data_IF_662155857737
#
_entry.id   IF_662155857737
#
_cell.length_a   1.000
_cell.length_b   1.000
_cell.length_c   1.000
_cell.angle_alpha   90.00
_cell.angle_beta   90.00
_cell.angle_gamma   90.00
#
_symmetry.space_group_name_H-M   'P 1'
#
loop_
_entity.id
_entity.type
_entity.pdbx_description
1 polymer ?
#
# COMPACT_ATOMS: atom_id res chain seq x y z
N UNK A 1 8.65 13.39 -1.68
CA UNK A 1 7.12 12.49 -1.48
C UNK A 1 6.04 13.36 -1.86
N UNK A 2 6.04 14.41 -0.60
CA UNK A 2 4.89 15.28 -0.85
C UNK A 2 4.51 15.46 -1.72
N UNK A 3 5.11 16.65 -2.72
CA UNK A 3 4.57 17.00 -3.87
C UNK A 3 4.06 15.90 -5.05
N UNK A 4 4.51 14.24 -4.93
CA UNK A 4 4.06 13.05 -5.57
C UNK A 4 2.82 12.93 -5.22
N UNK A 5 2.57 12.93 -4.15
CA UNK A 5 1.25 12.86 -3.15
C UNK A 5 0.17 13.74 -3.37
N UNK A 6 0.74 15.08 -3.72
CA UNK A 6 -0.16 15.88 -4.34
C UNK A 6 -0.70 15.80 -6.19
N UNK A 7 0.35 15.72 -6.51
CA UNK A 7 -0.11 14.96 -7.97
C UNK A 7 -1.08 13.95 -8.15
N UNK A 8 -0.40 13.51 -7.87
CA UNK A 8 -1.27 12.21 -7.66
C UNK A 8 -2.72 11.88 -7.77
N UNK A 9 -3.27 13.30 -6.71
CA UNK A 9 -4.66 13.61 -6.67
C UNK A 9 -5.54 13.81 -7.78
N UNK A 10 -5.06 14.88 -8.47
CA UNK A 10 -5.23 15.70 -10.22
C UNK A 10 -4.88 14.21 -10.93
N UNK A 11 -4.07 13.76 -11.11
CA UNK A 11 -3.59 13.09 -12.05
C UNK A 11 -4.35 11.48 -12.40
N UNK A 12 -4.14 11.27 -11.32
CA UNK A 12 -4.88 9.26 -10.55
C UNK A 12 -6.05 9.63 -10.76
N UNK A 13 -6.99 10.65 -10.91
CA UNK A 13 -8.52 10.38 -11.01
C UNK A 13 -8.81 10.57 -12.44
N UNK A 14 -7.69 10.69 -13.29
CA UNK A 14 -7.91 10.74 -14.81
C UNK A 14 -7.97 9.11 -15.43
N UNK A 15 -7.87 8.17 -14.25
CA UNK A 15 -8.41 6.81 -14.88
C UNK A 15 -9.67 6.64 -15.01
N UNK A 16 -11.02 7.30 -14.22
CA UNK A 16 -12.00 7.21 -14.58
C UNK A 16 -12.70 8.06 -15.79
N UNK A 17 -12.25 8.60 -17.05
CA UNK A 17 -12.25 9.53 -17.66
C UNK A 17 -11.65 8.75 -19.11
N UNK A 18 -10.62 8.09 -18.55
CA UNK A 18 -9.62 7.37 -19.70
C UNK A 18 -9.72 6.26 -19.68
N UNK A 19 -9.75 5.47 -21.41
CA UNK A 19 -9.70 3.90 -21.57
C UNK A 19 -8.42 3.45 -20.38
N UNK A 20 -8.54 2.25 -19.49
CA UNK A 20 -7.68 1.75 -18.25
C UNK A 20 -6.50 1.35 -19.59
N UNK A 21 -6.28 1.18 -20.73
CA UNK A 21 -4.96 0.19 -21.37
C UNK A 21 -4.22 1.40 -21.74
N UNK A 22 -4.96 2.61 -21.93
CA UNK A 22 -4.00 3.93 -22.73
C UNK A 22 -3.56 4.53 -21.45
N UNK A 23 -4.41 4.69 -20.17
CA UNK A 23 -4.01 5.06 -18.75
C UNK A 23 -2.46 4.22 -18.71
N UNK A 24 -2.88 3.11 -18.42
CA UNK A 24 -1.51 2.16 -18.41
C UNK A 24 -0.54 1.99 -19.10
N UNK A 25 -0.70 2.61 -20.15
CA UNK A 25 0.47 2.92 -21.21
C UNK A 25 1.05 3.97 -21.18
N UNK A 26 0.17 5.08 -20.69
CA UNK A 26 0.91 6.42 -20.20
C UNK A 26 1.73 6.11 -18.83
N UNK A 27 1.01 5.67 -17.83
CA UNK A 27 2.08 5.15 -16.50
C UNK A 27 3.10 4.18 -16.50
N UNK A 28 2.90 3.44 -17.40
CA UNK A 28 4.39 2.31 -17.74
C UNK A 28 5.34 3.29 -18.40
N UNK A 29 5.15 4.22 -19.42
CA UNK A 29 5.95 5.35 -20.06
C UNK A 29 6.62 6.09 -19.05
N UNK A 30 5.91 6.80 -18.13
CA UNK A 30 6.37 7.27 -17.34
C UNK A 30 7.12 7.10 -16.43
N UNK A 31 6.80 5.85 -15.87
CA UNK A 31 7.80 4.73 -14.93
C UNK A 31 9.30 4.38 -15.62
N UNK A 32 8.94 4.21 -17.19
CA UNK A 32 9.97 3.95 -17.56
C UNK A 32 11.23 5.52 -17.88
N UNK A 33 10.23 6.33 -18.22
CA UNK A 33 11.16 7.62 -18.25
C UNK A 33 11.85 8.06 -16.95
N UNK A 34 10.96 7.53 -15.52
CA UNK A 34 11.71 7.83 -14.37
C UNK A 34 12.91 7.16 -13.87
N UNK A 35 12.82 5.53 -14.19
CA UNK A 35 14.07 4.52 -14.13
C UNK A 35 15.28 5.01 -15.15
N UNK A 36 14.77 5.94 -16.33
CA UNK A 36 15.56 6.32 -17.16
C UNK A 36 16.53 7.28 -16.49
N UNK A 37 15.66 8.30 -16.32
CA UNK A 37 16.05 9.65 -15.30
C UNK A 37 17.05 9.30 -14.43
N UNK A 38 16.44 8.21 -13.42
CA UNK A 38 17.12 7.66 -12.52
C UNK A 38 18.78 7.13 -12.61
N UNK A 39 19.06 6.86 -13.89
CA UNK A 39 20.42 6.20 -14.22
C UNK A 39 20.99 7.41 -14.68
N UNK A 40 20.46 8.52 -15.15
CA UNK A 40 21.14 10.07 -15.33
C UNK A 40 21.48 11.14 -14.24
N UNK A 41 21.35 10.76 -13.47
CA UNK A 41 21.66 11.65 -12.15
C UNK A 41 23.19 11.78 -11.77
N UNK A 42 23.40 13.38 -11.56
CA UNK A 42 24.76 14.15 -11.62
C UNK A 42 24.68 14.90 -10.91
N UNK A 43 23.87 15.59 -10.42
CA UNK A 43 23.71 16.80 -9.52
C UNK A 43 22.60 16.32 -8.59
N UNK A 44 22.25 17.19 -7.44
CA UNK A 44 21.74 17.09 -6.20
C UNK A 44 20.08 17.73 -6.55
N UNK A 45 20.04 18.27 -7.71
CA UNK A 45 18.62 18.91 -7.98
C UNK A 45 17.96 17.58 -9.10
N UNK A 46 18.98 16.95 -9.80
CA UNK A 46 18.42 15.84 -10.76
C UNK A 46 17.87 14.80 -9.88
N UNK A 47 18.41 14.59 -8.82
CA UNK A 47 18.51 13.30 -8.14
C UNK A 47 16.59 13.81 -7.07
N UNK A 48 16.64 14.82 -6.69
CA UNK A 48 15.16 15.25 -6.19
C UNK A 48 14.17 15.21 -7.59
N UNK A 49 14.41 15.32 -8.33
CA UNK A 49 13.91 15.40 -9.57
C UNK A 49 13.43 13.86 -10.20
N UNK A 50 14.44 12.85 -10.10
CA UNK A 50 14.39 11.72 -10.31
C UNK A 50 13.80 10.67 -9.32
N UNK A 51 13.85 11.14 -8.16
CA UNK A 51 13.39 11.16 -6.93
C UNK A 51 11.91 11.23 -7.19
N UNK A 52 11.48 12.05 -7.10
CA UNK A 52 9.96 12.48 -7.41
C UNK A 52 9.29 11.96 -8.60
N UNK A 53 10.32 11.36 -9.67
CA UNK A 53 9.59 11.22 -10.73
C UNK A 53 8.80 9.50 -10.36
N UNK A 54 9.69 8.99 -9.75
CA UNK A 54 9.92 7.52 -9.12
C UNK A 54 8.70 7.28 -8.37
N UNK A 55 9.07 8.39 -7.05
CA UNK A 55 7.75 8.37 -6.25
C UNK A 55 6.09 8.50 -6.87
N UNK A 56 6.19 9.02 -8.05
CA UNK A 56 5.04 9.59 -8.39
C UNK A 56 4.40 8.35 -9.80
N UNK A 57 5.65 8.13 -10.50
CA UNK A 57 5.21 6.91 -11.27
C UNK A 57 4.96 5.62 -10.55
N UNK A 58 5.98 5.00 -10.13
CA UNK A 58 6.31 3.68 -9.33
C UNK A 58 4.88 3.65 -8.08
N UNK A 59 5.72 4.13 -7.12
CA UNK A 59 4.74 4.12 -5.71
C UNK A 59 3.61 4.77 -5.75
N UNK A 60 3.18 5.87 -6.60
CA UNK A 60 1.89 6.16 -7.13
C UNK A 60 0.88 5.68 -8.05
N UNK A 61 1.27 5.92 -8.87
CA UNK A 61 0.47 5.71 -10.36
C UNK A 61 0.38 4.65 -10.32
N UNK A 62 1.49 3.64 -10.60
CA UNK A 62 1.25 2.00 -10.59
C UNK A 62 0.44 1.41 -9.71
N UNK A 63 0.54 1.46 -8.02
CA UNK A 63 -0.36 0.71 -7.58
C UNK A 63 -1.74 1.48 -7.45
N UNK A 64 -1.92 2.84 -7.81
CA UNK A 64 -3.05 3.27 -7.87
C UNK A 64 -3.60 2.76 -8.98
N UNK A 65 -3.50 2.52 -10.58
CA UNK A 65 -3.75 2.00 -11.44
C UNK A 65 -3.96 0.11 -11.55
N UNK A 66 -3.50 -0.33 -11.04
CA UNK A 66 -3.66 -1.98 -10.98
C UNK A 66 -4.14 -1.88 -9.54
N UNK A 67 -4.62 -1.60 -8.83
CA UNK A 67 -5.41 -1.66 -7.66
C UNK A 67 -6.93 -1.05 -8.20
N UNK A 68 -7.43 0.36 -8.96
CA UNK A 68 -8.44 0.26 -9.45
C UNK A 68 -8.81 -0.01 -10.09
N UNK A 69 -8.35 -0.57 -11.29
CA UNK A 69 -8.49 -1.90 -12.27
C UNK A 69 -9.23 -3.22 -11.71
N UNK A 70 -8.09 -3.75 -10.74
CA UNK A 70 -8.69 -5.03 -10.37
C UNK A 70 -9.93 -4.88 -8.94
N UNK A 71 -10.35 -3.26 -8.60
CA UNK A 71 -11.35 -3.27 -7.88
C UNK A 71 -12.94 -2.54 -8.76
N UNK A 72 -12.27 -2.21 -10.01
CA UNK A 72 -13.44 -1.93 -10.95
C UNK A 72 -14.12 -3.54 -11.93
N UNK A 73 -13.25 -4.29 -11.83
CA UNK A 73 -13.86 -5.22 -12.78
C UNK A 73 -13.84 -6.71 -12.02
N UNK A 74 -13.53 -6.75 -11.12
CA UNK A 74 -13.39 -8.00 -10.02
C UNK A 74 -14.54 -7.57 -8.87
N UNK A 75 -15.82 -8.13 -9.06
CA UNK A 75 -16.91 -7.49 -8.17
C UNK A 75 -17.14 -8.86 -6.94
N UNK A 76 -17.08 -10.18 -7.40
CA UNK A 76 -17.22 -10.96 -6.35
C UNK A 76 -16.45 -11.75 -6.18
N UNK A 77 -14.71 -11.90 -6.76
CA UNK A 77 -13.74 -12.42 -6.46
C UNK A 77 -12.51 -11.19 -6.17
N UNK A 78 -13.11 -10.20 -5.93
CA UNK A 78 -12.49 -8.72 -5.69
C UNK A 78 -10.95 -9.33 -4.60
N UNK A 79 -11.20 -10.01 -3.34
CA UNK A 79 -9.96 -9.89 -2.45
C UNK A 79 -9.33 -11.06 -3.05
N UNK A 80 -10.01 -11.92 -4.01
CA UNK A 80 -8.85 -13.21 -4.35
C UNK A 80 -7.93 -12.51 -5.07
N UNK A 81 -8.51 -11.50 -6.44
CA UNK A 81 -8.13 -10.80 -7.43
C UNK A 81 -6.42 -9.43 -7.01
N UNK A 82 -7.19 -9.09 -5.44
CA UNK A 82 -6.49 -7.82 -5.06
C UNK A 82 -5.08 -8.78 -5.04
N UNK A 83 -5.34 -9.59 -3.84
CA UNK A 83 -3.92 -11.02 -3.06
C UNK A 83 -2.97 -11.18 -3.71
N UNK A 84 -3.67 -11.86 -5.08
CA UNK A 84 -2.98 -12.11 -6.24
C UNK A 84 -1.74 -10.97 -6.68
N UNK A 85 -2.59 -9.72 -7.32
CA UNK A 85 -1.77 -8.52 -7.52
C UNK A 85 -1.07 -8.02 -6.62
N UNK A 86 -0.97 -8.24 -5.58
CA UNK A 86 -0.28 -7.80 -3.77
C UNK A 86 0.79 -9.21 -3.88
N UNK A 87 0.54 -10.07 -3.84
CA UNK A 87 1.63 -11.37 -3.86
C UNK A 87 2.91 -11.13 -5.36
N UNK A 88 2.61 -10.29 -6.34
CA UNK A 88 3.53 -9.63 -6.81
C UNK A 88 4.12 -8.92 -6.46
N UNK A 89 4.05 -8.07 -5.99
CA UNK A 89 4.83 -6.88 -5.05
C UNK A 89 5.72 -7.37 -4.03
N UNK A 90 5.03 -8.52 -3.37
CA UNK A 90 5.91 -9.77 -2.09
C UNK A 90 6.84 -10.45 -2.59
N UNK A 91 6.81 -10.77 -3.77
CA UNK A 91 7.67 -11.52 -4.60
C UNK A 91 8.97 -10.69 -5.05
N UNK A 92 8.36 -9.38 -5.54
CA UNK A 92 9.32 -8.48 -6.18
C UNK A 92 10.26 -8.27 -4.67
N UNK A 93 9.60 -8.00 -3.84
CA UNK A 93 10.67 -7.46 -2.57
C UNK A 93 11.46 -8.70 -1.73
N UNK A 94 10.92 -9.83 -1.89
CA UNK A 94 11.50 -11.21 -1.75
C UNK A 94 13.00 -11.44 -2.81
N UNK A 95 12.69 -10.93 -4.66
CA UNK A 95 13.77 -11.23 -5.07
C UNK A 95 14.87 -10.17 -5.22
N UNK A 96 14.16 -9.09 -5.07
CA UNK A 96 15.05 -8.10 -6.13
C UNK A 96 16.15 -7.28 -5.08
N UNK A 97 16.11 -7.65 -4.01
CA UNK A 97 17.21 -7.56 -3.26
C UNK A 97 18.84 -7.82 -3.62
N UNK A 98 18.63 -9.74 -3.59
CA UNK A 98 19.28 -10.52 -3.98
C UNK A 98 20.22 -9.96 -5.32
N UNK A 99 18.79 -10.10 -5.94
CA UNK A 99 19.09 -10.04 -7.83
C UNK A 99 20.00 -8.84 -7.98
N UNK A 100 19.64 -7.32 -7.32
CA UNK A 100 20.15 -6.21 -7.52
C UNK A 100 22.23 -6.14 -6.87
N UNK A 101 21.87 -6.46 -5.68
CA UNK A 101 23.34 -6.98 -5.13
C UNK A 101 24.21 -8.00 -5.83
N UNK A 102 23.64 -8.79 -6.70
CA UNK A 102 24.43 -9.60 -7.52
C UNK A 102 24.69 -9.05 -8.97
N UNK A 103 23.61 -8.58 -9.62
CA UNK A 103 24.01 -7.49 -10.71
C UNK A 103 24.96 -6.17 -10.39
N UNK A 104 24.83 -5.42 -8.65
CA UNK A 104 25.98 -4.47 -8.86
C UNK A 104 27.53 -5.08 -8.41
N UNK A 105 27.60 -6.29 -8.28
CA UNK A 105 28.69 -7.33 -8.88
C UNK A 105 29.40 -7.13 -10.35
N UNK A 106 28.75 -7.23 -11.06
CA UNK A 106 29.01 -7.30 -12.35
C UNK A 106 29.25 -5.63 -13.46
N UNK A 107 28.09 -4.88 -12.76
CA UNK A 107 27.80 -4.35 -13.49
C UNK A 107 27.25 -2.52 -12.95
N UNK A 108 28.03 -1.71 -13.16
CA UNK A 108 27.65 -0.25 -12.83
C UNK A 108 26.02 -0.06 -12.08
N UNK A 109 26.17 0.51 -11.49
CA UNK A 109 24.44 0.68 -10.94
C UNK A 109 23.07 1.62 -12.12
N UNK A 110 24.18 2.34 -12.82
CA UNK A 110 23.08 3.00 -13.70
C UNK A 110 23.13 2.39 -14.83
N UNK A 111 23.85 1.12 -15.13
CA UNK A 111 23.58 0.17 -16.27
C UNK A 111 22.31 -0.71 -15.70
N UNK A 112 22.03 -1.09 -14.43
CA UNK A 112 21.30 -1.59 -14.13
C UNK A 112 19.91 -1.09 -13.87
N UNK A 113 19.50 0.45 -13.73
CA UNK A 113 18.73 1.45 -13.93
C UNK A 113 18.36 1.40 -15.43
N UNK A 114 19.22 1.59 -16.73
CA UNK A 114 19.06 1.24 -17.97
C UNK A 114 18.52 0.29 -18.38
N UNK A 115 18.83 -1.14 -17.51
CA UNK A 115 18.15 -2.20 -18.00
C UNK A 115 16.90 -2.39 -17.47
N UNK A 116 16.77 -1.84 -16.48
CA UNK A 116 15.35 -1.82 -15.73
C UNK A 116 14.31 -1.23 -16.55
N UNK A 117 14.58 0.17 -16.98
CA UNK A 117 14.17 1.35 -17.64
C UNK A 117 13.77 0.01 -19.29
N UNK A 118 14.65 -0.22 -19.75
CA UNK A 118 14.39 -1.04 -20.95
C UNK A 118 13.09 -2.44 -20.77
N UNK A 119 13.77 -2.79 -19.55
CA UNK A 119 12.78 -4.10 -19.28
C UNK A 119 11.51 -3.90 -18.66
N UNK A 120 10.88 -2.64 -18.31
CA UNK A 120 9.46 -1.62 -18.19
C UNK A 120 8.70 -1.66 -19.40
N UNK A 121 9.67 -1.08 -20.58
CA UNK A 121 8.77 -0.94 -21.98
C UNK A 121 8.89 -1.95 -22.58
N UNK A 122 9.25 -2.92 -22.38
CA UNK A 122 9.30 -4.49 -23.17
C UNK A 122 8.60 -5.22 -22.69
N UNK A 123 8.08 -5.49 -21.45
CA UNK A 123 7.19 -6.16 -21.02
C UNK A 123 6.25 -6.21 -20.19
N UNK A 124 6.14 -4.35 -19.44
CA UNK A 124 4.69 -4.03 -19.09
C UNK A 124 3.32 -3.68 -20.11
N UNK A 125 4.10 -3.12 -21.27
CA UNK A 125 2.99 -3.00 -22.43
C UNK A 125 2.47 -4.12 -22.82
N UNK A 126 3.09 -5.02 -23.41
CA UNK A 126 2.42 -6.81 -23.39
C UNK A 126 1.77 -7.29 -22.06
N UNK A 127 2.56 -7.28 -20.98
CA UNK A 127 1.27 -7.58 -20.03
C UNK A 127 -0.07 -7.19 -19.54
N UNK A 128 0.43 -5.99 -20.10
CA UNK A 128 -1.03 -5.20 -19.92
C UNK A 128 -2.26 -5.32 -20.68
N UNK A 129 -1.43 -5.27 -22.07
CA UNK A 129 -2.34 -5.92 -22.97
C UNK A 129 -2.82 -7.14 -22.94
N UNK A 130 -2.55 -7.94 -22.48
CA UNK A 130 -3.04 -9.32 -22.16
C UNK A 130 -4.19 -9.27 -21.29
N UNK A 131 -3.72 -9.10 -19.95
CA UNK A 131 -4.15 -8.75 -18.28
C UNK A 131 -5.67 -7.52 -19.30
N UNK A 132 -5.21 -6.33 -19.53
CA UNK A 132 -7.03 -5.82 -19.54
C UNK A 132 -7.60 -6.14 -20.15
N UNK A 133 -7.10 -7.21 -22.01
CA UNK A 133 -7.73 -7.39 -22.99
C UNK A 133 -8.82 -8.72 -22.19
N UNK A 134 -8.29 -9.35 -21.23
CA UNK A 134 -9.30 -11.04 -20.99
C UNK A 134 -9.80 -10.59 -19.67
N UNK A 135 -9.52 -9.33 -18.85
CA UNK A 135 -10.44 -8.57 -18.03
C UNK A 135 -11.94 -7.54 -18.47
N UNK A 136 -11.81 -7.11 -19.67
CA UNK A 136 -12.41 -6.58 -20.60
C UNK A 136 -13.55 -7.76 -20.89
N UNK A 137 -13.09 -8.73 -21.33
CA UNK A 137 -13.97 -10.02 -21.80
C UNK A 137 -14.49 -10.40 -20.59
N UNK A 138 -14.37 -10.77 -19.45
CA UNK A 138 -14.94 -11.13 -18.71
C UNK A 138 -15.91 -10.26 -17.86
N UNK A 139 -15.30 -9.24 -17.89
CA UNK A 139 -16.52 -8.04 -17.41
C UNK A 139 -17.98 -8.25 -18.15
N UNK A 140 -17.46 -8.51 -19.39
CA UNK A 140 -18.80 -7.94 -20.41
C UNK A 140 -19.93 -9.34 -20.24
N UNK A 141 -19.39 -10.48 -19.54
CA UNK A 141 -20.66 -11.38 -19.28
C UNK A 141 -20.64 -10.94 -17.60
N UNK A 142 -19.88 -10.46 -16.52
CA UNK A 142 -21.02 -9.75 -15.29
C UNK A 142 -21.25 -8.58 -15.54
N UNK A 143 -21.70 -7.84 -16.43
CA UNK A 143 -22.54 -6.49 -16.42
C UNK A 143 -23.78 -6.90 -16.37
N UNK A 144 -24.42 -7.63 -16.34
CA UNK A 144 -25.70 -8.68 -16.31
C UNK A 144 -26.23 -8.53 -14.88
N UNK A 145 -24.88 -8.52 -14.14
CA UNK A 145 -25.44 -8.78 -13.05
C UNK A 145 -25.14 -7.92 -12.24
N UNK A 146 -23.76 -6.80 -12.43
CA UNK A 146 -23.47 -5.83 -11.55
C UNK A 146 -24.78 -4.30 -11.73
N UNK A 147 -25.92 -4.66 -12.81
CA UNK A 147 -27.06 -3.89 -13.03
C UNK A 147 -27.77 -3.83 -11.85
N UNK A 148 -27.23 -5.43 -10.78
CA UNK A 148 -28.74 -5.85 -10.01
C UNK A 148 -28.65 -4.87 -8.38
N UNK A 149 -26.81 -3.81 -8.18
CA UNK A 149 -26.72 -3.64 -7.00
C UNK A 149 -27.47 -2.19 -6.90
N UNK A 150 -28.23 -1.51 -6.41
CA UNK A 150 -28.94 -0.32 -5.96
C UNK A 150 -28.16 0.32 -5.32
N UNK A 151 -26.70 0.50 -5.16
CA UNK A 151 -25.77 1.01 -4.73
C UNK A 151 -25.38 2.29 -4.71
N UNK A 152 -25.24 3.58 -4.23
CA UNK A 152 -25.20 4.89 -4.64
C UNK A 152 -23.80 4.90 -5.08
N UNK A 153 -23.66 5.79 -6.54
CA UNK A 153 -22.21 5.98 -6.61
C UNK A 153 -21.36 7.05 -6.39
N UNK A 154 -20.97 7.64 -5.22
CA UNK A 154 -20.42 8.70 -4.64
C UNK A 154 -19.32 8.67 -5.63
N UNK A 155 -19.92 10.67 -5.47
CA UNK A 155 -18.57 11.46 -6.03
C UNK A 155 -17.36 11.36 -5.03
N UNK A 156 -15.91 11.61 -5.56
CA UNK A 156 -14.73 12.31 -4.44
C UNK A 156 -15.26 13.24 -3.48
N UNK A 157 -16.16 14.80 -3.88
CA UNK A 157 -16.44 15.47 -3.25
C UNK A 157 -17.26 15.39 -2.00
N UNK A 158 -18.42 14.34 -2.52
CA UNK A 158 -19.44 13.49 -1.05
C UNK A 158 -18.74 12.51 -0.17
N UNK A 159 -17.24 11.68 -1.24
CA UNK A 159 -16.70 10.91 0.26
C UNK A 159 -15.84 11.58 0.96
N UNK A 160 -15.04 12.85 0.83
CA UNK A 160 -14.33 13.40 1.52
C UNK A 160 -15.14 14.17 2.97
N UNK A 161 -16.73 14.12 3.03
CA UNK A 161 -17.60 15.36 3.35
C UNK A 161 -18.29 13.97 4.21
N UNK A 162 -18.39 12.25 4.02
CA UNK A 162 -18.62 11.56 4.66
C UNK A 162 -18.04 10.82 5.97
N UNK A 163 -18.43 11.12 7.06
CA UNK A 163 -17.79 11.03 8.68
C UNK A 163 -16.94 9.34 8.27
N UNK A 164 -17.48 8.72 7.81
CA UNK A 164 -16.92 7.29 7.31
C UNK A 164 -15.62 6.89 7.18
N UNK A 165 -15.34 7.96 6.05
CA UNK A 165 -14.54 7.85 5.29
C UNK A 165 -12.89 8.37 5.98
N UNK A 166 -13.85 9.65 7.18
CA UNK A 166 -12.07 9.89 7.67
C UNK A 166 -11.82 9.11 8.93
N UNK A 167 -12.44 8.02 9.54
CA UNK A 167 -12.78 7.11 10.58
C UNK A 167 -11.83 5.81 10.03
N UNK A 168 -11.98 5.38 8.56
CA UNK A 168 -11.77 4.45 8.01
C UNK A 168 -10.08 5.18 7.50
N UNK A 169 -10.44 5.51 6.74
CA UNK A 169 -8.88 6.62 6.66
C UNK A 169 -7.71 7.04 7.81
N UNK A 170 -8.31 7.23 8.73
CA UNK A 170 -7.23 6.93 10.06
C UNK A 170 -6.87 5.80 10.51
N UNK A 171 -7.83 4.84 10.44
CA UNK A 171 -7.22 3.64 10.26
C UNK A 171 -6.95 3.09 9.21
N UNK A 172 -7.00 3.01 8.50
CA UNK A 172 -6.04 2.68 6.83
C UNK A 172 -4.62 3.26 7.34
N UNK A 173 -4.46 4.45 7.65
CA UNK A 173 -2.98 5.35 7.31
C UNK A 173 -2.42 4.77 8.52
N UNK A 174 -2.79 4.12 9.55
CA UNK A 174 -1.89 3.70 10.80
C UNK A 174 -0.44 2.29 10.14
N UNK A 175 -0.80 2.06 9.50
CA UNK A 175 -0.30 0.83 8.79
C UNK A 175 1.47 1.73 7.84
N UNK A 176 0.98 2.82 6.77
CA UNK A 176 1.45 3.30 6.51
C UNK A 176 2.71 4.16 6.97
N UNK A 177 2.52 4.75 7.91
CA UNK A 177 3.20 5.63 8.60
C UNK A 177 4.30 5.24 10.03
N UNK A 178 3.33 4.31 10.65
CA UNK A 178 4.03 3.42 11.48
C UNK A 178 5.04 2.91 11.18
N UNK A 179 4.55 1.57 10.16
CA UNK A 179 5.31 0.77 9.98
C UNK A 179 6.78 1.57 8.93
N UNK A 180 6.57 2.47 8.38
CA UNK A 180 7.71 3.06 7.63
C UNK A 180 8.55 3.73 8.46
N UNK A 181 7.78 4.51 9.75
CA UNK A 181 8.69 4.43 10.79
C UNK A 181 9.83 3.56 11.16
N UNK A 182 9.41 2.45 11.80
CA UNK A 182 10.26 1.32 12.19
C UNK A 182 10.85 0.47 11.26
N UNK A 183 10.63 1.10 10.09
CA UNK A 183 11.53 0.64 9.18
C UNK A 183 12.56 1.23 8.59
N UNK A 184 12.89 2.72 8.74
CA UNK A 184 13.32 3.93 8.37
C UNK A 184 14.36 3.50 9.76
N UNK A 185 13.87 3.52 10.64
CA UNK A 185 14.54 3.73 12.11
C UNK A 185 14.92 2.59 12.70
N UNK A 186 15.15 1.69 11.97
CA UNK A 186 15.52 -0.30 12.28
C UNK A 186 16.40 -0.28 13.09
N UNK A 187 17.30 0.67 12.50
CA UNK A 187 18.89 0.32 13.20
C UNK A 187 18.82 1.10 14.86
N UNK A 188 18.30 2.06 14.83
CA UNK A 188 17.33 2.70 16.33
C UNK A 188 16.71 1.62 17.31
N UNK A 189 15.67 1.00 16.54
CA UNK A 189 15.15 0.18 17.19
C UNK A 189 16.02 -1.28 18.09
N UNK A 190 17.14 -1.30 17.03
CA UNK A 190 18.26 -2.56 17.30
C UNK A 190 19.20 -2.44 18.44
N UNK A 191 19.50 -0.85 18.65
CA UNK A 191 20.63 -0.49 19.71
C UNK A 191 19.72 -0.29 21.00
N UNK A 192 18.72 0.46 20.87
CA UNK A 192 17.46 0.74 21.89
C UNK A 192 17.00 -0.98 22.76
N UNK A 193 16.93 -2.15 22.20
CA UNK A 193 16.80 -3.20 22.79
C UNK A 193 17.28 -4.22 22.47
N UNK A 194 18.76 -3.92 21.99
CA UNK A 194 20.15 -4.39 22.37
C UNK A 194 19.76 -5.95 21.29
N UNK A 195 19.17 -6.07 20.44
CA UNK A 195 18.64 -7.17 19.29
C UNK A 195 19.80 -7.18 18.50
N UNK A 196 20.56 -8.19 18.17
CA UNK A 196 21.39 -8.39 17.13
C UNK A 196 21.30 -8.31 15.44
N UNK A 197 21.86 -7.29 14.73
CA UNK A 197 21.38 -6.93 13.32
C UNK A 197 20.95 -8.58 12.78
N UNK A 198 21.70 -9.83 13.05
CA UNK A 198 21.14 -10.60 12.37
C UNK A 198 19.37 -11.64 12.55
N UNK A 199 19.65 -11.34 14.22
CA UNK A 199 17.85 -11.61 14.69
C UNK A 199 17.10 -11.23 14.14
N UNK A 200 17.35 -9.53 14.04
CA UNK A 200 16.34 -9.01 12.63
C UNK A 200 16.20 -9.03 11.36
N UNK A 201 17.15 -9.15 11.14
CA UNK A 201 16.95 -10.01 10.09
C UNK A 201 16.12 -11.45 9.75
N UNK A 202 16.40 -11.99 10.71
CA UNK A 202 15.76 -13.47 10.37
C UNK A 202 14.20 -12.89 10.35
N UNK A 203 14.16 -11.61 11.83
CA UNK A 203 12.70 -11.75 11.98
C UNK A 203 11.71 -11.19 10.46
N UNK A 204 12.42 -10.05 9.91
CA UNK A 204 12.03 -10.03 8.33
C UNK A 204 11.52 -10.97 7.56
N UNK A 205 12.41 -12.13 7.52
CA UNK A 205 11.77 -13.23 7.25
C UNK A 205 10.78 -13.19 7.51
N UNK A 206 10.14 -13.11 9.00
CA UNK A 206 9.28 -13.50 9.64
C UNK A 206 8.10 -13.22 9.01
N UNK A 207 8.27 -11.61 9.19
CA UNK A 207 7.39 -10.46 8.30
C UNK A 207 6.95 -11.14 7.27
N UNK A 208 8.02 -11.22 6.29
CA UNK A 208 7.85 -11.90 4.86
C UNK A 208 6.75 -12.86 4.61
N UNK A 209 6.62 -13.50 5.57
CA UNK A 209 6.16 -15.15 5.04
C UNK A 209 4.21 -14.69 5.94
N UNK A 210 4.23 -14.38 6.76
CA UNK A 210 3.13 -14.03 8.02
C UNK A 210 2.70 -12.78 7.01
N UNK A 211 2.82 -11.97 6.23
CA UNK A 211 2.34 -10.76 5.50
C UNK A 211 1.66 -11.73 3.84
N UNK A 212 2.56 -12.89 3.45
CA UNK A 212 1.92 -13.32 2.15
C UNK A 212 0.77 -14.22 2.57
N UNK A 213 0.82 -15.22 3.31
CA UNK A 213 0.05 -15.94 4.49
C UNK A 213 -0.91 -15.32 4.73
N UNK A 214 -1.27 -14.02 5.32
CA UNK A 214 -1.78 -12.98 5.39
C UNK A 214 -2.67 -12.89 4.54
N UNK A 215 -2.13 -11.94 3.43
CA UNK A 215 -2.29 -11.66 2.16
C UNK A 215 -3.73 -12.73 1.61
N UNK A 216 -3.08 -14.16 1.30
CA UNK A 216 -4.16 -15.20 0.72
C UNK A 216 -5.74 -15.11 1.37
N UNK A 217 -5.31 -15.38 2.64
CA UNK A 217 -6.09 -15.62 3.61
C UNK A 217 -7.14 -14.18 4.00
N UNK A 218 -6.88 -13.24 4.05
CA UNK A 218 -7.55 -11.54 3.52
C UNK A 218 -8.27 -11.88 2.40
N UNK A 219 -7.60 -11.86 1.41
CA UNK A 219 -8.79 -12.29 0.14
C UNK A 219 -9.52 -13.35 0.23
N UNK A 220 -9.15 -14.49 0.61
CA UNK A 220 -10.75 -15.10 0.97
C UNK A 220 -11.67 -14.95 1.86
N UNK A 221 -11.41 -14.15 2.76
CA UNK A 221 -12.05 -13.83 4.16
C UNK A 221 -12.53 -12.69 3.88
N UNK A 222 -12.14 -11.71 2.47
CA UNK A 222 -13.32 -10.75 1.93
C UNK A 222 -14.39 -11.11 1.20
N UNK A 223 -13.54 -12.02 0.30
CA UNK A 223 -14.69 -12.91 -0.60
C UNK A 223 -16.45 -12.95 0.17
N UNK A 224 -15.86 -13.88 1.34
CA UNK A 224 -16.63 -14.49 2.26
C UNK A 224 -17.16 -13.83 2.75
N UNK A 225 -17.18 -12.12 3.60
CA UNK A 225 -18.00 -11.56 5.15
C UNK A 225 -17.87 -10.19 4.71
N UNK A 226 -17.18 -9.59 3.54
CA UNK A 226 -17.11 -8.28 3.21
C UNK A 226 -15.74 -7.93 3.58
N UNK A 227 -15.16 -6.48 2.89
CA UNK A 227 -13.93 -5.87 3.37
C UNK A 227 -14.16 -5.20 5.20
N UNK A 228 -15.62 -4.34 4.42
CA UNK A 228 -15.90 -3.58 5.69
C UNK A 228 -15.98 -4.21 7.04
N UNK A 229 -16.74 -5.82 7.33
CA UNK A 229 -16.51 -5.89 8.77
C UNK A 229 -15.86 -6.51 8.87
N UNK A 230 -14.25 -6.83 8.11
CA UNK A 230 -12.51 -6.98 8.63
C UNK A 230 -12.12 -5.79 8.95
N UNK A 231 -12.15 -4.59 8.60
CA UNK A 231 -11.82 -3.39 8.99
C UNK A 231 -11.38 -3.28 10.39
N UNK A 232 -12.02 -3.61 11.57
CA UNK A 232 -12.08 -3.89 12.69
C UNK A 232 -10.58 -4.83 13.09
N UNK A 233 -10.67 -5.76 12.50
CA UNK A 233 -9.39 -6.93 13.20
C UNK A 233 -8.16 -6.85 12.15
N UNK A 234 -7.85 -5.61 11.20
CA UNK A 234 -6.67 -5.32 10.47
C UNK A 234 -5.77 -5.04 11.32
N UNK A 235 -5.75 -4.10 12.10
CA UNK A 235 -5.03 -3.12 13.11
C UNK A 235 -4.95 -3.82 14.40
N UNK A 236 -5.31 -4.76 14.55
CA UNK A 236 -5.60 -5.03 16.28
C UNK A 236 -3.96 -6.12 16.89
N UNK A 237 -3.20 -7.35 15.08
CA UNK A 237 -2.02 -7.32 15.23
C UNK A 237 -1.12 -6.99 15.20
N UNK A 238 -1.59 -5.44 15.00
CA UNK A 238 -0.15 -4.32 14.75
C UNK A 238 -0.41 -3.84 16.35
N UNK A 239 -0.97 -3.17 16.53
CA UNK A 239 -1.32 -2.47 18.30
C UNK A 239 -0.78 -3.68 19.13
N UNK A 240 -0.88 -4.79 18.67
CA UNK A 240 -0.18 -6.29 19.41
C UNK A 240 1.58 -6.05 19.35
N UNK A 241 1.91 -6.14 18.00
CA UNK A 241 2.90 -5.78 18.18
C UNK A 241 3.65 -4.73 18.86
N UNK A 242 3.13 -3.33 18.61
CA UNK A 242 3.84 -2.40 19.75
C UNK A 242 3.64 -2.24 21.03
N UNK A 243 2.81 -3.27 21.50
CA UNK A 243 2.87 -3.77 22.92
C UNK A 243 3.75 -4.57 23.08
N UNK A 244 4.67 -5.45 22.06
CA UNK A 244 5.91 -6.00 22.30
C UNK A 244 7.13 -5.40 22.32
N UNK A 245 7.01 -4.67 21.45
CA UNK A 245 8.09 -3.73 21.61
C UNK A 245 7.66 -2.72 22.78
N UNK A 246 6.95 -2.59 23.52
CA UNK A 246 7.20 -1.74 24.66
C UNK A 246 7.58 -2.62 26.47
N UNK A 247 7.31 -3.82 25.98
CA UNK A 247 7.20 -4.37 27.51
C UNK A 247 8.48 -5.54 27.13
N UNK A 248 8.82 -6.32 26.30
CA UNK A 248 10.07 -7.15 26.40
C UNK A 248 10.82 -6.84 25.36
N UNK A 249 12.36 -7.26 25.86
CA UNK A 249 13.67 -7.24 25.49
C UNK A 249 14.09 -8.07 24.47
N UNK A 250 13.37 -9.20 25.05
CA UNK A 250 13.83 -10.80 24.37
C UNK A 250 14.21 -10.21 22.82
N UNK A 251 15.49 -11.33 22.61
CA UNK A 251 15.85 -11.08 21.29
C UNK A 251 14.58 -11.70 20.32
N UNK A 252 14.05 -12.60 21.10
CA UNK A 252 13.03 -13.66 20.43
C UNK A 252 12.01 -13.06 19.99
N UNK A 253 11.21 -11.63 20.73
CA UNK A 253 10.16 -11.11 20.85
C UNK A 253 10.51 -10.05 19.31
N UNK A 254 11.19 -9.98 18.89
CA UNK A 254 11.60 -9.52 17.69
C UNK A 254 10.62 -10.14 16.25
N UNK A 255 10.84 -11.57 16.78
CA UNK A 255 9.95 -12.60 15.51
C UNK A 255 8.23 -11.94 15.67
N UNK A 256 7.68 -11.83 16.91
CA UNK A 256 6.53 -12.03 17.14
C UNK A 256 6.24 -10.39 16.90
N UNK A 257 7.22 -9.43 17.09
CA UNK A 257 6.86 -8.11 16.70
C UNK A 257 6.79 -7.78 15.32
N UNK A 258 7.92 -8.27 14.34
CA UNK A 258 7.93 -8.11 13.39
C UNK A 258 6.82 -9.48 12.89
N UNK A 259 6.24 -10.60 13.04
CA UNK A 259 5.07 -11.38 12.48
C UNK A 259 4.03 -10.92 11.96
N UNK A 260 3.76 -10.00 13.49
CA UNK A 260 2.31 -9.47 13.61
C UNK A 260 2.20 -7.88 12.95
N UNK A 261 3.25 -7.53 12.75
CA UNK A 261 2.99 -6.14 11.79
C UNK A 261 2.81 -6.72 10.24
N UNK A 262 3.43 -8.23 9.81
CA UNK A 262 3.28 -8.68 8.82
C UNK A 262 2.11 -8.95 8.66
N UNK A 263 1.09 -9.68 9.53
CA UNK A 263 0.19 -10.02 9.94
C UNK A 263 -0.95 -8.73 9.32
N UNK A 264 -0.51 -7.80 9.67
CA UNK A 264 -1.86 -6.47 9.46
C UNK A 264 -1.31 -6.22 8.54
N UNK A 265 -0.09 -6.17 7.81
CA UNK A 265 0.15 -5.81 6.33
C UNK A 265 -0.32 -6.43 5.24
N UNK A 266 -0.92 -8.08 5.50
CA UNK A 266 -1.71 -9.02 4.89
C UNK A 266 -2.75 -8.37 4.55
N UNK A 267 -3.48 -8.14 5.49
CA UNK A 267 -4.83 -7.53 5.66
C UNK A 267 -4.86 -6.04 5.12
N UNK A 268 -4.09 -4.96 5.17
CA UNK A 268 -4.01 -3.44 4.81
C UNK A 268 -3.91 -3.58 3.54
N UNK A 269 -3.26 -4.02 2.73
CA UNK A 269 -3.12 -4.33 1.01
C UNK A 269 -4.58 -5.06 0.43
N UNK A 270 -5.04 -5.54 1.47
CA UNK A 270 -6.40 -6.14 0.57
C UNK A 270 -7.41 -5.41 0.81
N UNK A 271 -7.94 -5.07 1.99
CA UNK A 271 -8.96 -3.88 2.91
C UNK A 271 -8.73 -3.09 2.02
N UNK A 272 -7.84 -2.05 1.99
CA UNK A 272 -6.94 -0.67 1.51
C UNK A 272 -7.85 -0.75 -0.01
N UNK A 273 -8.09 -1.82 -0.78
CA UNK A 273 -8.12 -1.73 -1.91
C UNK A 273 -9.66 -1.94 -2.09
N UNK A 274 -10.30 -2.94 -1.53
CA UNK A 274 -11.52 -3.48 -1.87
C UNK A 274 -12.94 -2.45 -0.82
N UNK A 275 -12.04 -2.22 0.57
CA UNK A 275 -13.54 -1.15 0.92
C UNK A 275 -13.81 -0.02 0.32
N UNK A 276 -13.27 0.24 0.05
CA UNK A 276 -13.62 1.76 -0.88
C UNK A 276 -14.39 1.65 -1.87
N UNK A 277 -14.45 0.45 -3.10
CA UNK A 277 -14.94 0.22 -4.07
C UNK A 277 -16.39 -0.59 -2.88
N UNK A 278 -16.59 -1.50 -2.35
CA UNK A 278 -18.02 -1.69 -1.20
C UNK A 278 -19.05 -0.70 -0.50
N UNK A 279 -17.77 0.15 -0.32
CA UNK A 279 -19.02 1.46 0.50
C UNK A 279 -19.28 2.71 -0.59
N UNK A 280 -18.22 3.03 -1.38
CA UNK A 280 -19.04 4.01 -2.19
C UNK A 280 -19.27 3.81 -3.70
N UNK A 281 -18.82 2.40 -4.07
CA UNK A 281 -19.56 2.15 -5.43
C UNK A 281 -18.06 2.03 -6.58
N UNK A 282 -18.39 1.86 -7.37
CA UNK A 282 -17.52 1.52 -8.76
C UNK A 282 -16.86 2.57 -9.62
N UNK A 283 -17.89 3.25 -9.85
CA UNK A 283 -18.06 4.64 -11.25
C UNK A 283 -17.28 5.50 -11.06
N UNK A 284 -16.96 5.91 -10.06
CA UNK A 284 -16.16 7.23 -9.45
C UNK A 284 -14.78 6.35 -8.58
N UNK A 285 -14.37 4.99 -8.74
CA UNK A 285 -13.40 4.81 -7.69
C UNK A 285 -12.28 4.62 -7.74
N UNK A 286 -11.42 5.80 -9.30
CA UNK A 286 -10.39 5.91 -9.55
C UNK A 286 -10.07 6.83 -8.86
N UNK A 287 -10.88 8.06 -8.80
CA UNK A 287 -10.97 9.22 -8.10
C UNK A 287 -11.02 9.71 -6.73
N UNK A 288 -11.76 8.30 -5.91
CA UNK A 288 -11.81 7.98 -4.45
C UNK A 288 -10.30 7.65 -3.95
N UNK A 289 -9.36 6.28 -4.75
CA UNK A 289 -8.49 5.78 -4.88
C UNK A 289 -7.20 6.07 -4.75
N UNK A 290 -7.42 7.59 -5.92
CA UNK A 290 -6.45 8.56 -6.22
C UNK A 290 -6.25 9.18 -4.76
N UNK A 291 -6.97 9.44 -4.42
CA UNK A 291 -6.81 10.51 -2.79
C UNK A 291 -6.62 9.30 -1.70
N UNK A 292 -6.78 8.40 -1.95
CA UNK A 292 -6.70 7.53 -0.40
C UNK A 292 -5.30 7.00 -0.84
N UNK A 293 -4.52 6.81 -1.74
CA UNK A 293 -3.28 6.42 -2.49
C UNK A 293 -2.29 8.08 -2.13
N UNK A 294 -2.89 8.95 -2.41
CA UNK A 294 -2.01 10.32 -2.30
C UNK A 294 -2.05 10.09 -0.57
N UNK A 295 -3.09 10.01 0.15
CA UNK A 295 -2.84 9.59 1.96
C UNK A 295 -1.88 8.95 2.52
N UNK A 296 -1.56 7.65 1.59
CA UNK A 296 -1.01 6.73 1.93
C UNK A 296 0.51 7.18 1.91
N UNK A 297 0.92 7.99 0.88
CA UNK A 297 2.21 8.22 0.02
C UNK A 297 2.41 9.29 1.12
N UNK A 298 1.55 10.05 1.38
CA UNK A 298 1.80 11.11 2.40
C UNK A 298 1.92 10.94 3.58
N UNK A 299 1.16 9.77 4.14
CA UNK A 299 1.77 8.65 5.85
C UNK A 299 2.74 8.40 5.42
N UNK A 300 3.28 7.94 4.64
CA UNK A 300 5.12 7.45 4.67
C UNK A 300 5.70 8.38 4.71
N UNK A 301 5.35 9.41 4.57
CA UNK A 301 6.94 10.33 4.57
C UNK A 301 6.43 11.37 6.25
N UNK A 302 5.14 11.56 7.08
CA UNK A 302 4.73 11.74 7.77
C UNK A 302 5.42 10.69 8.75
N UNK A 303 5.75 9.42 8.29
CA UNK A 303 5.97 8.55 9.59
C UNK A 303 7.12 8.42 9.77
N UNK A 304 7.85 8.78 8.39
CA UNK A 304 9.63 9.19 8.49
C UNK A 304 10.02 10.49 9.21
N UNK A 305 9.03 11.54 9.35
CA UNK A 305 9.47 12.49 9.74
C UNK A 305 9.18 12.39 11.24
N UNK A 306 7.83 11.91 11.69
CA UNK A 306 7.64 11.60 13.09
C UNK A 306 8.62 11.06 14.05
N UNK A 307 8.82 9.97 13.18
CA UNK A 307 9.88 9.07 14.12
C UNK A 307 10.96 9.97 14.37
N UNK A 308 11.67 10.46 13.34
CA UNK A 308 12.86 11.35 13.30
C UNK A 308 13.12 12.51 13.95
N UNK A 309 12.22 13.29 13.91
CA UNK A 309 11.93 14.01 15.19
C UNK A 309 11.44 14.07 16.67
N UNK A 310 10.84 12.70 17.05
CA UNK A 310 11.20 11.89 18.36
C UNK A 310 12.40 11.25 19.10
N UNK A 311 12.98 11.02 18.08
CA UNK A 311 14.70 10.56 18.25
C UNK A 311 15.26 11.97 18.56
N UNK A 312 15.24 12.85 18.06
CA UNK A 312 15.82 13.76 17.88
C UNK A 312 15.71 15.14 19.05
N UNK A 313 14.17 14.52 19.72
CA UNK A 313 13.87 15.36 21.13
C UNK A 313 14.26 13.91 21.99
N UNK A 314 14.86 12.61 21.63
CA UNK A 314 15.15 11.93 22.84
C UNK A 314 14.29 11.06 23.54
N UNK A 315 13.06 10.75 22.75
CA UNK A 315 12.29 9.78 23.00
C UNK A 315 12.61 8.57 22.59
N UNK A 316 11.90 7.83 24.03
CA UNK A 316 12.49 6.80 23.66
C UNK A 316 11.66 5.23 22.54
N UNK A 317 12.08 4.63 22.26
CA UNK A 317 11.93 3.64 21.41
C UNK A 317 10.16 3.16 21.92
N UNK A 318 10.00 3.04 23.08
CA UNK A 318 8.91 2.88 24.17
C UNK A 318 7.96 3.58 24.24
N UNK A 319 8.11 4.94 24.00
CA UNK A 319 7.47 6.41 23.92
C UNK A 319 6.92 6.16 22.54
N UNK A 320 7.70 6.37 21.73
CA UNK A 320 7.66 6.50 20.25
C UNK A 320 5.93 5.78 19.71
N UNK A 321 6.58 4.03 20.58
CA UNK A 321 5.38 3.03 20.56
C UNK A 321 4.29 3.23 21.13
N UNK A 322 4.48 3.77 22.44
CA UNK A 322 3.15 4.16 22.97
C UNK A 322 2.33 5.05 22.25
N UNK A 323 2.84 6.24 21.53
CA UNK A 323 1.69 7.36 21.29
C UNK A 323 1.49 6.62 19.79
N UNK A 324 2.17 5.85 18.84
CA UNK A 324 2.00 5.23 17.88
C UNK A 324 0.62 3.90 18.63
N UNK A 325 0.82 3.16 19.46
CA UNK A 325 0.38 2.40 19.41
C UNK A 325 -1.40 3.27 20.30
N UNK A 326 -1.52 4.22 21.02
CA UNK A 326 -2.71 5.14 21.19
C UNK A 326 -3.22 5.71 19.87
N UNK A 327 -2.38 5.93 18.79
CA UNK A 327 -3.61 6.13 17.52
C UNK A 327 -4.03 4.82 16.80
N UNK A 328 -3.20 3.73 16.75
CA UNK A 328 -4.01 2.37 16.57
C UNK A 328 -4.76 2.45 17.83
N UNK A 329 -4.78 2.71 18.94
CA UNK A 329 -6.38 2.27 19.60
C UNK A 329 -7.40 3.03 19.44
N UNK A 330 -7.27 4.48 19.37
CA UNK A 330 -7.87 5.54 19.31
C UNK A 330 -8.56 4.97 17.73
N UNK A 331 -8.20 5.02 16.45
CA UNK A 331 -8.70 4.51 15.36
C UNK A 331 -9.69 3.34 15.47
N UNK A 332 -9.30 2.31 16.70
CA UNK A 332 -9.72 1.06 16.65
C UNK A 332 -11.69 1.28 17.01
N UNK A 333 -11.50 2.26 18.07
CA UNK A 333 -12.18 2.17 19.03
C UNK A 333 -13.47 3.60 17.96
N UNK A 334 -13.06 4.11 17.08
CA UNK A 334 -13.70 5.07 16.16
C UNK A 334 -14.29 4.11 15.60
N UNK A 335 -13.98 3.28 14.33
CA UNK A 335 -14.26 3.06 14.02
C UNK A 335 -15.23 1.45 14.49
N UNK A 336 -15.23 1.08 15.76
CA UNK A 336 -15.91 -0.06 16.45
C UNK A 336 -17.03 0.68 16.46
N UNK A 337 -17.53 2.44 16.89
CA UNK A 337 -18.59 2.86 17.18
C UNK A 337 -19.43 2.98 16.14
N UNK A 338 -18.81 3.11 14.87
CA UNK A 338 -19.50 2.82 13.86
C UNK A 338 -19.64 1.66 13.02
N UNK A 339 -19.15 0.67 13.69
CA UNK A 339 -18.98 -0.54 12.79
C UNK A 339 -20.73 -0.88 12.18
N UNK A 340 -21.37 -0.54 12.62
CA UNK A 340 -22.64 -0.99 12.50
C UNK A 340 -23.28 -0.07 11.21
N UNK A 341 -22.58 1.11 10.80
CA UNK A 341 -23.25 2.13 9.81
C UNK A 341 -22.00 2.06 8.95
N UNK A 342 -20.92 1.33 8.59
CA UNK A 342 -20.49 0.70 7.36
C UNK A 342 -21.01 -0.01 6.48
N UNK A 343 -22.68 0.25 6.11
CA UNK A 343 -22.85 -0.02 5.02
C UNK A 343 -23.39 0.78 3.68
N UNK A 344 -22.95 0.41 2.49
CA UNK A 344 -23.33 0.97 1.49
C UNK A 344 -24.34 1.80 1.65
N UNK A 345 -24.64 2.79 0.75
CA UNK A 345 -25.99 3.78 0.47
C UNK A 345 -26.70 2.58 -0.56
N UNK A 346 -27.64 2.42 -0.70
CA UNK A 346 -28.90 1.91 -0.77
C UNK A 346 -29.55 2.83 -1.77
N UNK A 347 -29.69 3.50 -3.14
CA UNK A 347 -30.98 4.22 -3.96
C UNK A 347 -32.09 4.03 -3.14
#
# INVERSE_FOLDING_TARGET
>A
TLLSSIILIWVGKKIDDFDVLKFSFFVISLLAISTFTFSKINSITFLFIAILLMRFSGQGMMSHTASTTISRYFTNTRGKALSTGWFGLSTAEFLMPVTIIYALTIMDWRNIWIIISVSIILFLPLVSYFLVKEVKLSSREDDNEVAKENIKQWKRSEVIKDYRFIIIALNMLAMPWIATGIFVYQSFILSAKNWGEYTIAQSFMVYSIASVLTLFVAGYLIDKFTSRKLLIYMNIPFLISLLILIYFQSPVSSFFFLGLIGVSNGFANVLGSSTWAELYGVKFIGSIKALTTALMVFSTAFGTAFFGLMIDFDFSIEQISMISGGYILISLILLFLIKNKLNPTIL
#
